data_IF_839430468426
#
_entry.id   IF_839430468426
#
_cell.length_a   1.000
_cell.length_b   1.000
_cell.length_c   1.000
_cell.angle_alpha   90.00
_cell.angle_beta   90.00
_cell.angle_gamma   90.00
#
_symmetry.space_group_name_H-M   'P 1'
#
loop_
_entity.id
_entity.type
_entity.pdbx_description
1 polymer ?
#
# COMPACT_ATOMS: atom_id res chain seq x y z
N UNK A 1 6.48 11.50 1.11
CA UNK A 1 6.17 11.08 0.18
C UNK A 1 4.68 11.15 -0.15
N UNK A 2 3.46 11.55 -0.43
CA UNK A 2 2.04 11.35 -0.93
C UNK A 2 2.10 10.68 -2.18
N UNK A 3 2.65 9.38 -2.41
CA UNK A 3 2.02 8.80 -3.33
C UNK A 3 0.32 8.35 -4.07
N UNK A 4 0.08 7.75 -4.53
CA UNK A 4 -1.56 7.71 -4.84
C UNK A 4 -1.71 6.25 -4.11
N UNK A 5 -2.97 6.54 -3.11
CA UNK A 5 -2.87 5.42 -2.41
C UNK A 5 -4.27 4.70 -3.26
N UNK A 6 -4.14 3.63 -4.01
CA UNK A 6 -5.03 2.66 -4.61
C UNK A 6 -6.25 2.60 -3.81
N UNK A 7 -6.21 2.26 -2.61
CA UNK A 7 -7.59 1.69 -1.62
C UNK A 7 -8.29 2.91 -1.56
N UNK A 8 -7.87 4.25 -1.30
CA UNK A 8 -8.66 5.50 -0.57
C UNK A 8 -9.27 5.75 -1.98
N UNK A 9 -8.61 5.56 -2.94
CA UNK A 9 -8.96 6.15 -4.10
C UNK A 9 -10.30 5.33 -4.95
N UNK A 10 -9.80 4.24 -4.86
CA UNK A 10 -11.26 3.56 -5.01
C UNK A 10 -12.69 3.67 -4.46
N UNK A 11 -11.91 3.89 -2.81
CA UNK A 11 -13.73 3.99 -2.28
C UNK A 11 -14.07 5.29 -2.58
N UNK A 12 -12.95 6.46 -3.10
CA UNK A 12 -13.40 7.53 -3.21
C UNK A 12 -14.71 7.61 -4.49
N UNK A 13 -14.06 6.59 -5.30
CA UNK A 13 -14.87 7.01 -6.80
C UNK A 13 -16.00 5.69 -6.66
N UNK A 14 -16.23 4.75 -5.48
CA UNK A 14 -17.37 4.22 -5.48
C UNK A 14 -18.35 4.63 -4.81
N UNK A 15 -17.45 5.86 -4.07
CA UNK A 15 -18.50 6.77 -2.93
C UNK A 15 -19.41 7.90 -4.06
N UNK A 16 -18.91 8.04 -5.28
CA UNK A 16 -19.12 8.88 -6.15
C UNK A 16 -18.50 10.01 -6.05
N UNK A 17 -17.50 10.57 -5.74
CA UNK A 17 -16.67 11.22 -4.88
C UNK A 17 -15.79 11.79 -6.17
N UNK A 18 -14.99 10.61 -6.91
CA UNK A 18 -13.56 10.70 -7.58
C UNK A 18 -14.25 11.46 -8.70
N UNK A 19 -14.73 11.89 -9.41
CA UNK A 19 -15.19 12.94 -10.15
C UNK A 19 -14.31 14.38 -10.49
N UNK A 20 -14.05 14.49 -9.17
CA UNK A 20 -13.56 15.94 -8.82
C UNK A 20 -12.62 16.51 -7.91
N UNK A 21 -11.76 17.18 -8.37
CA UNK A 21 -10.43 17.52 -6.95
C UNK A 21 -10.73 17.83 -6.39
N UNK A 22 -12.41 18.62 -5.98
CA UNK A 22 -12.79 19.00 -4.76
C UNK A 22 -13.16 17.75 -3.40
N UNK A 23 -12.95 16.56 -4.09
CA UNK A 23 -13.60 15.86 -2.91
C UNK A 23 -12.31 15.37 -2.40
N UNK A 24 -10.85 15.39 -2.84
CA UNK A 24 -9.65 14.92 -2.21
C UNK A 24 -9.31 16.01 -1.30
N UNK A 25 -9.31 17.43 -1.69
CA UNK A 25 -9.48 18.64 -0.60
C UNK A 25 -10.94 18.68 0.72
N UNK A 26 -12.20 18.15 0.24
CA UNK A 26 -12.78 17.70 1.70
C UNK A 26 -12.20 16.71 2.34
N UNK A 27 -11.84 15.55 2.11
CA UNK A 27 -11.31 14.67 3.06
C UNK A 27 -10.03 14.54 3.13
N UNK A 28 -9.23 15.70 2.72
CA UNK A 28 -7.94 15.97 3.46
C UNK A 28 -8.10 16.92 4.66
N UNK A 29 -9.30 17.81 4.74
CA UNK A 29 -9.46 18.79 5.65
C UNK A 29 -9.98 18.34 6.68
N UNK A 30 -11.49 17.29 6.38
CA UNK A 30 -12.11 16.52 7.36
C UNK A 30 -11.53 15.50 8.18
N UNK A 31 -10.31 15.04 7.41
CA UNK A 31 -9.35 14.11 8.11
C UNK A 31 -8.46 15.04 8.75
N UNK A 32 -7.67 16.46 8.57
CA UNK A 32 -7.17 17.37 9.62
C UNK A 32 -7.82 17.74 10.81
N UNK A 33 -9.49 17.95 10.79
CA UNK A 33 -10.29 18.43 11.51
C UNK A 33 -10.86 17.55 12.18
N UNK A 34 -10.68 15.93 11.70
CA UNK A 34 -11.06 14.88 12.57
C UNK A 34 -9.72 14.43 13.18
N UNK A 35 -8.71 14.43 13.22
CA UNK A 35 -7.29 14.58 13.86
C UNK A 35 -7.08 15.00 14.80
N UNK A 36 -7.49 16.31 15.03
CA UNK A 36 -7.16 17.29 15.79
C UNK A 36 -8.23 17.26 16.73
N UNK A 37 -9.20 17.27 16.77
CA UNK A 37 -10.62 17.05 17.26
C UNK A 37 -10.58 15.41 18.28
N UNK A 38 -9.80 14.82 17.55
CA UNK A 38 -10.47 13.49 18.43
C UNK A 38 -8.59 13.01 18.62
N UNK A 39 -7.81 14.19 19.09
CA UNK A 39 -6.03 13.48 19.55
C UNK A 39 -6.36 13.38 21.26
N UNK A 40 -7.51 13.38 22.16
CA UNK A 40 -7.00 12.66 23.15
C UNK A 40 -8.04 11.09 23.01
N UNK A 41 -8.35 11.07 22.22
CA UNK A 41 -9.03 9.57 21.93
C UNK A 41 -7.80 8.79 20.79
N UNK A 42 -6.67 9.38 20.48
CA UNK A 42 -6.02 8.63 19.77
C UNK A 42 -5.06 8.19 20.75
N UNK A 43 -4.61 8.88 21.55
CA UNK A 43 -3.75 8.21 22.48
C UNK A 43 -3.98 6.75 23.53
N UNK A 44 -5.38 6.39 23.70
CA UNK A 44 -5.68 5.40 24.00
C UNK A 44 -5.63 4.55 23.23
N UNK A 45 -5.44 4.18 21.87
CA UNK A 45 -5.57 3.06 20.74
C UNK A 45 -4.61 2.31 21.03
N UNK A 46 -4.79 1.07 21.49
CA UNK A 46 -4.08 -0.11 21.83
C UNK A 46 -3.12 -0.90 20.72
N UNK A 47 -1.88 -0.49 20.49
CA UNK A 47 -0.51 -0.89 19.56
C UNK A 47 -1.11 -2.50 18.77
N UNK A 48 -1.95 -2.91 19.56
CA UNK A 48 -2.57 -4.21 19.10
C UNK A 48 -3.56 -4.06 17.92
N UNK A 49 -4.06 -3.06 17.93
CA UNK A 49 -5.10 -2.77 16.60
C UNK A 49 -4.71 -2.54 15.47
N UNK A 50 -3.64 -1.27 15.69
CA UNK A 50 -3.08 -0.78 14.55
C UNK A 50 -1.83 -1.92 13.64
N UNK A 51 -1.67 -2.70 14.47
CA UNK A 51 -0.65 -4.06 14.09
C UNK A 51 -1.85 -5.14 13.38
N UNK A 52 -3.03 -5.50 13.97
CA UNK A 52 -4.23 -6.09 13.14
C UNK A 52 -4.50 -5.32 11.57
N UNK A 53 -4.82 -4.09 11.78
CA UNK A 53 -4.56 -2.91 10.58
C UNK A 53 -3.34 -3.29 9.36
N UNK A 54 -2.61 -3.43 9.87
CA UNK A 54 -1.36 -3.20 8.90
C UNK A 54 -1.53 -4.92 8.32
N UNK A 55 -1.69 -5.62 9.15
CA UNK A 55 -1.77 -7.21 8.42
C UNK A 55 -2.86 -7.35 7.18
N UNK A 56 -3.97 -6.69 7.72
CA UNK A 56 -5.23 -6.72 6.92
C UNK A 56 -5.11 -6.05 5.34
N UNK A 57 -4.20 -5.16 4.99
CA UNK A 57 -3.41 -4.66 4.54
C UNK A 57 -2.40 -5.11 3.65
N UNK A 58 -1.73 -6.19 4.48
CA UNK A 58 -0.72 -6.55 3.98
C UNK A 58 -2.05 -7.98 3.12
N UNK A 59 -2.82 -8.73 3.45
CA UNK A 59 -3.07 -9.31 3.17
C UNK A 59 -4.13 -9.32 1.56
N UNK A 60 -4.58 -7.32 1.56
CA UNK A 60 -4.85 -6.85 0.83
C UNK A 60 -3.78 -6.91 -0.80
N UNK A 61 -2.49 -6.59 -0.32
CA UNK A 61 -1.37 -6.25 -1.03
C UNK A 61 -0.90 -7.59 -2.03
N UNK A 62 -1.10 -8.14 -1.56
CA UNK A 62 -0.35 -9.41 -1.77
C UNK A 62 -1.65 -10.25 -2.50
N UNK A 63 -1.03 -10.30 -4.12
CA UNK A 63 -1.98 -10.57 -4.90
C UNK A 63 -1.89 -12.37 -5.35
N UNK A 64 -2.28 -13.87 -4.61
CA UNK A 64 -2.46 -14.67 -4.72
C UNK A 64 -2.40 -14.90 -5.91
N UNK A 65 -2.63 -14.56 -7.51
CA UNK A 65 -2.39 -14.74 -8.31
C UNK A 65 -1.08 -14.90 -9.17
N UNK A 66 -0.94 -13.65 -8.78
CA UNK A 66 1.15 -13.94 -8.85
C UNK A 66 1.99 -14.76 -8.79
N UNK A 67 1.72 -16.12 -7.75
CA UNK A 67 2.27 -16.76 -8.15
C UNK A 67 2.05 -17.83 -8.96
N UNK A 68 0.65 -17.63 -9.10
CA UNK A 68 -0.11 -18.98 -10.01
C UNK A 68 0.92 -18.55 -11.39
N UNK A 69 0.60 -17.00 -11.77
CA UNK A 69 1.10 -16.42 -12.72
C UNK A 69 2.58 -16.65 -13.20
N UNK A 70 3.50 -16.72 -12.23
CA UNK A 70 5.09 -17.04 -12.34
C UNK A 70 5.48 -18.58 -12.42
N UNK A 71 4.26 -19.59 -12.91
CA UNK A 71 4.57 -20.73 -13.87
C UNK A 71 4.26 -20.47 -15.43
N UNK A 72 3.48 -19.33 -15.90
CA UNK A 72 3.14 -18.91 -17.00
C UNK A 72 4.11 -18.15 -17.85
N UNK A 73 5.22 -17.15 -16.38
CA UNK A 73 5.69 -16.48 -17.52
C UNK A 73 7.18 -16.79 -17.74
N UNK A 74 8.13 -15.91 -18.56
CA UNK A 74 9.21 -16.53 -18.99
C UNK A 74 9.86 -16.40 -18.03
N UNK A 75 11.15 -17.66 -18.03
CA UNK A 75 11.73 -17.94 -17.05
C UNK A 75 13.15 -16.46 -16.60
N UNK A 76 13.06 -15.82 -17.41
CA UNK A 76 13.88 -14.39 -16.60
C UNK A 76 13.32 -13.21 -16.03
N UNK A 77 11.98 -13.48 -16.29
CA UNK A 77 10.63 -12.36 -15.73
C UNK A 77 11.19 -13.11 -14.07
N UNK A 78 10.48 -15.02 -14.17
CA UNK A 78 10.49 -15.31 -13.01
C UNK A 78 11.39 -14.98 -12.35
N UNK A 79 13.30 -14.79 -12.58
CA UNK A 79 14.01 -15.05 -12.38
C UNK A 79 14.36 -13.46 -11.00
N UNK A 80 14.10 -12.43 -12.01
CA UNK A 80 14.12 -10.61 -11.73
C UNK A 80 13.14 -11.28 -10.80
N UNK A 81 12.22 -11.31 -10.68
CA UNK A 81 10.67 -11.27 -8.96
C UNK A 81 11.50 -11.57 -8.11
N UNK A 82 12.06 -13.03 -8.02
CA UNK A 82 12.55 -13.59 -7.42
C UNK A 82 13.84 -12.98 -6.69
N UNK A 83 14.98 -13.02 -7.08
CA UNK A 83 16.21 -11.72 -7.08
C UNK A 83 15.61 -10.88 -6.13
N UNK A 84 14.82 -9.65 -6.37
CA UNK A 84 14.16 -8.83 -6.14
C UNK A 84 13.48 -8.68 -4.94
N UNK A 85 12.75 -9.87 -4.89
CA UNK A 85 11.86 -10.25 -3.77
C UNK A 85 13.25 -10.86 -2.34
N UNK A 86 13.79 -11.66 -3.01
CA UNK A 86 15.08 -12.06 -2.01
C UNK A 86 16.02 -10.75 -1.62
N UNK A 87 15.98 -9.85 -2.02
CA UNK A 87 17.04 -8.99 -1.37
C UNK A 87 16.15 -8.13 -0.79
N UNK A 88 14.91 -7.68 -0.79
CA UNK A 88 14.02 -6.99 0.05
C UNK A 88 14.07 -7.23 1.22
N UNK A 89 13.78 -8.79 1.30
CA UNK A 89 13.89 -9.48 2.51
C UNK A 89 14.95 -9.45 3.23
N UNK A 90 16.32 -9.60 2.64
CA UNK A 90 17.52 -9.56 3.12
C UNK A 90 18.10 -7.90 3.79
N UNK A 91 17.79 -7.36 2.60
CA UNK A 91 18.79 -5.81 3.08
C UNK A 91 17.78 -4.62 2.95
N UNK A 92 16.99 -4.82 1.97
CA UNK A 92 16.25 -3.34 1.63
C UNK A 92 15.54 -3.68 0.47
N UNK A 93 14.80 -2.46 0.55
CA UNK A 93 13.49 -2.23 -0.64
C UNK A 93 14.15 -1.42 -1.59
N UNK A 94 15.25 -0.17 -1.17
CA UNK A 94 15.81 0.52 -2.25
C UNK A 94 17.13 -0.16 -2.93
N UNK A 95 17.53 -0.87 -2.10
CA UNK A 95 18.73 -1.82 -3.09
C UNK A 95 17.98 -3.22 -3.95
N UNK A 96 17.19 -3.44 -3.39
CA UNK A 96 16.02 -4.39 -4.72
C UNK A 96 15.65 -3.99 -5.73
N UNK A 97 15.15 -2.80 -5.29
CA UNK A 97 14.58 -1.95 -6.51
C UNK A 97 15.84 -1.90 -8.08
N UNK A 98 17.04 -0.78 -7.47
CA UNK A 98 18.39 -0.86 -7.99
C UNK A 98 18.60 -2.12 -8.81
N UNK A 99 18.42 -3.22 -8.28
CA UNK A 99 18.91 -4.94 -8.99
C UNK A 99 18.10 -5.31 -9.38
N UNK A 100 16.65 -4.79 -9.59
CA UNK A 100 15.75 -5.17 -10.32
C UNK A 100 15.59 -4.28 -11.81
N UNK A 101 15.91 -3.13 -11.78
CA UNK A 101 16.25 -2.10 -12.86
C UNK A 101 17.52 -2.11 -13.59
N UNK A 102 18.39 -3.03 -12.86
CA UNK A 102 19.91 -3.48 -13.76
C UNK A 102 19.46 -4.78 -14.45
N UNK A 103 19.06 -5.82 -13.67
CA UNK A 103 18.81 -7.19 -14.34
C UNK A 103 17.50 -7.02 -15.94
#
# INVERSE_FOLDING_TARGET
>A
GGCALLGQSIINVESGGGKSRLSAVSMAVFLALGIVSAAPLLGTVPIAALTGVMLLVCQSTFSWSSLRVLRKVPKLDALVIALVSYVTVRDDLAKAVVAGTVA
#
